data_IF_598149479099
#
_entry.id   IF_598149479099
#
_cell.length_a   1.000
_cell.length_b   1.000
_cell.length_c   1.000
_cell.angle_alpha   90.00
_cell.angle_beta   90.00
_cell.angle_gamma   90.00
#
_symmetry.space_group_name_H-M   'P 1'
#
loop_
_entity.id
_entity.type
_entity.pdbx_description
1 polymer ?
#
# COMPACT_ATOMS: atom_id res chain seq x y z
N UNK A 1 7.37 -60.62 9.86
CA UNK A 1 8.40 -59.95 10.14
C UNK A 1 8.01 -58.31 8.82
N UNK A 2 7.34 -58.81 8.44
CA UNK A 2 6.57 -57.73 7.80
C UNK A 2 5.77 -56.79 7.85
N UNK A 3 4.89 -57.08 8.91
CA UNK A 3 4.02 -55.53 9.28
C UNK A 3 4.84 -54.35 10.21
N UNK A 4 6.50 -55.12 10.87
CA UNK A 4 6.67 -53.69 11.35
C UNK A 4 6.87 -52.83 10.48
N UNK A 5 7.32 -53.19 8.91
CA UNK A 5 7.81 -52.17 8.14
C UNK A 5 6.54 -51.39 7.04
N UNK A 6 5.23 -51.93 7.30
CA UNK A 6 4.27 -51.00 6.73
C UNK A 6 4.01 -49.58 7.76
N UNK A 7 4.43 -50.06 8.99
CA UNK A 7 3.97 -48.95 10.49
C UNK A 7 5.21 -47.64 10.09
N UNK A 8 5.99 -48.25 10.08
CA UNK A 8 7.33 -47.45 10.03
C UNK A 8 7.17 -46.61 8.72
N UNK A 9 6.96 -47.13 7.33
CA UNK A 9 6.15 -46.07 6.41
C UNK A 9 5.31 -45.01 6.63
N UNK A 10 4.00 -45.33 7.27
CA UNK A 10 3.25 -44.30 7.56
C UNK A 10 3.31 -43.59 8.42
N UNK A 11 4.65 -43.79 9.64
CA UNK A 11 4.74 -42.97 10.51
C UNK A 11 6.17 -42.02 10.14
N UNK A 12 6.98 -42.27 9.10
CA UNK A 12 7.65 -41.47 8.47
C UNK A 12 6.37 -40.46 7.57
N UNK A 13 5.61 -41.24 6.60
CA UNK A 13 4.95 -39.80 6.01
C UNK A 13 3.69 -39.15 6.66
N UNK A 14 3.50 -39.33 7.83
CA UNK A 14 2.92 -38.12 8.82
C UNK A 14 3.91 -37.55 9.31
N UNK A 15 4.93 -37.80 10.05
CA UNK A 15 6.31 -36.72 9.85
C UNK A 15 6.53 -36.02 8.98
N UNK A 16 6.75 -36.75 7.76
CA UNK A 16 7.10 -35.45 6.86
C UNK A 16 5.85 -34.55 6.61
N UNK A 17 4.43 -34.72 6.52
CA UNK A 17 3.39 -34.18 6.76
C UNK A 17 3.04 -33.13 7.38
N UNK A 18 3.92 -33.23 8.44
CA UNK A 18 3.64 -32.30 9.87
C UNK A 18 4.55 -31.32 9.60
N UNK A 19 5.85 -31.73 8.69
CA UNK A 19 7.38 -30.46 8.93
C UNK A 19 6.92 -29.89 7.86
N UNK A 20 6.17 -30.29 6.17
CA UNK A 20 5.50 -29.40 5.68
C UNK A 20 4.54 -28.49 6.23
N UNK A 21 4.98 -27.52 6.92
CA UNK A 21 4.40 -26.57 7.72
C UNK A 21 2.77 -26.20 6.85
N UNK A 22 1.54 -26.63 7.59
CA UNK A 22 0.21 -25.93 7.24
C UNK A 22 1.04 -24.79 7.31
N UNK A 23 0.29 -23.79 5.84
CA UNK A 23 0.45 -21.99 5.58
C UNK A 23 -1.02 -22.07 6.95
N UNK A 24 -0.51 -21.36 7.96
CA UNK A 24 -1.65 -21.15 9.04
C UNK A 24 -2.21 -20.16 8.18
N UNK A 25 -3.59 -20.54 7.62
CA UNK A 25 -4.46 -19.34 7.26
C UNK A 25 -4.96 -18.39 8.41
N UNK A 26 -4.38 -17.08 8.16
CA UNK A 26 -4.41 -16.23 9.04
C UNK A 26 -6.35 -15.92 9.15
N UNK A 27 -6.66 -16.71 10.12
CA UNK A 27 -8.19 -16.32 10.66
C UNK A 27 -7.80 -14.89 10.87
N UNK A 28 -8.77 -14.04 10.05
CA UNK A 28 -8.89 -12.73 10.76
C UNK A 28 -10.01 -12.70 11.90
N UNK A 29 -9.01 -11.98 13.27
CA UNK A 29 -9.59 -12.11 14.31
C UNK A 29 -10.80 -10.92 14.23
N UNK A 30 -11.78 -11.72 13.93
CA UNK A 30 -13.48 -10.63 13.90
C UNK A 30 -13.46 -10.60 15.82
N UNK A 31 -13.02 -9.21 16.20
CA UNK A 31 -14.13 -8.90 17.63
C UNK A 31 -12.95 -7.09 17.54
N UNK A 32 -14.00 -6.27 17.97
CA UNK A 32 -15.04 -6.02 18.19
C UNK A 32 -15.57 -4.30 18.30
N UNK A 33 -17.01 -3.65 18.41
CA UNK A 33 -17.27 -2.72 19.33
C UNK A 33 -16.59 -1.47 18.80
N UNK A 34 -16.97 -1.52 17.33
CA UNK A 34 -16.47 0.26 16.74
C UNK A 34 -17.27 0.61 15.55
N UNK A 35 -18.66 -0.12 15.11
CA UNK A 35 -19.29 -0.14 13.97
C UNK A 35 -20.41 1.52 14.29
N UNK A 36 -19.71 2.15 13.97
CA UNK A 36 -19.96 3.63 13.43
C UNK A 36 -19.86 4.77 12.14
N UNK A 37 -18.26 3.72 11.69
CA UNK A 37 -18.06 4.52 10.33
C UNK A 37 -17.95 3.12 9.78
N UNK A 38 -18.38 2.12 9.16
CA UNK A 38 -19.08 1.53 7.84
C UNK A 38 -19.91 2.04 6.65
N UNK A 39 -18.99 3.49 6.30
CA UNK A 39 -19.46 3.72 4.80
C UNK A 39 -18.75 2.60 4.11
N UNK A 40 -19.52 1.30 3.53
CA UNK A 40 -19.40 0.31 3.27
C UNK A 40 -19.71 0.88 1.98
N UNK A 41 -18.50 1.75 1.26
CA UNK A 41 -18.08 1.98 -0.41
C UNK A 41 -17.73 -0.03 -0.87
N UNK A 42 -18.31 -0.96 -0.95
CA UNK A 42 -18.20 -1.97 -1.81
C UNK A 42 -17.34 -2.02 -3.16
N UNK A 43 -17.46 -0.75 -3.33
CA UNK A 43 -16.58 -0.53 -4.83
C UNK A 43 -15.22 -0.22 -4.94
N UNK A 44 -14.45 -0.28 -4.22
CA UNK A 44 -12.73 0.30 -4.51
C UNK A 44 -11.76 -0.40 -3.78
N UNK A 45 -12.33 -1.87 -3.31
CA UNK A 45 -11.55 -2.85 -2.81
C UNK A 45 -11.41 -4.20 -3.61
N UNK A 46 -11.14 -3.61 -5.18
CA UNK A 46 -10.22 -4.20 -5.92
C UNK A 46 -8.54 -4.95 -6.37
N UNK A 47 -8.07 -3.60 -5.72
CA UNK A 47 -6.60 -3.95 -5.26
C UNK A 47 -6.29 -4.69 -4.60
N UNK A 48 -5.52 -5.74 -4.43
CA UNK A 48 -4.68 -6.16 -4.09
C UNK A 48 -3.70 -6.42 -2.65
N UNK A 49 -3.38 -5.05 -2.85
CA UNK A 49 -2.18 -4.23 -2.46
C UNK A 49 -3.01 -2.94 -2.13
N UNK A 50 -2.72 -2.54 -0.47
CA UNK A 50 -3.18 -1.43 -0.11
C UNK A 50 -2.23 -1.05 1.30
N UNK A 51 -1.47 -0.04 1.08
CA UNK A 51 -1.10 0.48 2.55
C UNK A 51 -1.46 2.13 2.53
N UNK A 52 -1.73 2.29 4.11
CA UNK A 52 -1.44 3.52 4.62
C UNK A 52 -0.19 4.63 4.55
N UNK A 53 -0.27 5.85 3.83
CA UNK A 53 0.64 7.05 4.17
C UNK A 53 1.18 6.82 5.79
N UNK A 54 0.78 6.44 6.83
CA UNK A 54 1.05 6.60 8.11
C UNK A 54 2.12 5.57 8.35
N UNK A 55 2.27 4.45 7.42
CA UNK A 55 3.23 3.30 7.18
C UNK A 55 4.75 3.80 6.63
N UNK A 56 4.70 4.74 5.60
CA UNK A 56 5.08 5.27 5.27
C UNK A 56 6.20 6.54 5.85
N UNK A 57 5.63 6.86 7.26
CA UNK A 57 6.42 8.10 8.00
C UNK A 57 5.03 8.99 7.86
N UNK A 58 4.15 8.94 7.58
CA UNK A 58 3.33 10.15 6.71
C UNK A 58 2.68 10.69 8.32
N UNK A 59 2.64 12.03 8.90
CA UNK A 59 2.53 12.76 9.50
C UNK A 59 1.32 14.01 9.51
N UNK A 60 -0.55 13.38 9.97
CA UNK A 60 -1.53 14.32 9.28
C UNK A 60 -1.56 15.43 10.22
N UNK A 61 -0.58 16.46 10.99
CA UNK A 61 -0.61 17.55 11.45
C UNK A 61 -0.74 18.74 10.67
N UNK A 62 -0.85 18.56 9.59
CA UNK A 62 -1.19 19.72 8.25
C UNK A 62 0.27 20.75 8.52
N UNK A 63 1.22 20.47 8.98
CA UNK A 63 2.81 21.00 9.60
C UNK A 63 3.75 20.42 8.77
N UNK A 64 3.94 18.82 9.02
CA UNK A 64 4.99 18.13 8.73
C UNK A 64 4.75 17.73 6.95
N UNK A 65 6.06 18.16 6.31
CA UNK A 65 5.88 17.86 5.17
C UNK A 65 6.12 16.55 4.82
N UNK A 66 5.20 15.98 4.02
CA UNK A 66 4.88 14.56 3.77
C UNK A 66 5.47 14.11 2.47
N UNK A 67 5.78 15.02 1.76
CA UNK A 67 6.30 14.52 0.31
C UNK A 67 7.29 13.53 0.42
N UNK A 68 8.11 13.00 0.75
CA UNK A 68 8.88 12.24 1.31
C UNK A 68 8.27 10.99 1.40
N UNK A 69 6.63 10.83 2.28
CA UNK A 69 6.56 9.77 2.59
C UNK A 69 5.47 9.22 1.36
N UNK A 70 4.54 10.37 0.85
CA UNK A 70 4.35 9.83 -0.63
C UNK A 70 5.32 9.21 -1.73
N UNK A 71 6.50 9.85 -1.77
CA UNK A 71 7.26 8.90 -3.09
C UNK A 71 7.38 7.91 -2.70
N UNK A 72 8.17 7.50 -1.39
CA UNK A 72 8.26 6.42 -0.82
C UNK A 72 7.03 5.32 -0.85
N UNK A 73 6.22 5.34 -0.64
CA UNK A 73 4.75 5.03 -0.70
C UNK A 73 4.07 4.54 -2.32
N UNK A 74 4.45 5.52 -3.07
CA UNK A 74 4.39 5.32 -4.50
C UNK A 74 5.54 4.30 -4.83
N UNK A 75 7.11 4.62 -4.70
CA UNK A 75 7.94 3.75 -5.03
C UNK A 75 7.82 2.29 -4.84
N UNK A 76 7.37 2.08 -3.11
CA UNK A 76 6.81 0.48 -2.88
C UNK A 76 5.78 -0.02 -3.57
N UNK A 77 4.74 0.81 -3.41
CA UNK A 77 3.19 0.23 -4.29
C UNK A 77 3.21 0.32 -5.66
N UNK A 78 4.27 0.83 -6.28
CA UNK A 78 4.01 0.68 -7.73
C UNK A 78 4.50 -0.66 -8.39
N UNK A 79 4.97 -1.19 -7.77
CA UNK A 79 5.72 -3.10 -7.45
C UNK A 79 4.43 -3.98 -8.23
N UNK A 80 3.46 -3.74 -7.73
CA UNK A 80 2.39 -4.16 -7.92
C UNK A 80 1.29 -4.02 -9.03
N UNK A 81 1.43 -2.85 -10.09
CA UNK A 81 1.18 -1.86 -11.29
C UNK A 81 0.87 -3.69 -11.97
N UNK A 82 1.85 -4.57 -12.14
CA UNK A 82 1.28 -5.59 -12.75
C UNK A 82 0.07 -7.06 -12.25
N UNK A 83 0.05 -6.78 -10.58
CA UNK A 83 -0.85 -7.76 -10.62
C UNK A 83 -1.87 -6.70 -9.75
N UNK A 84 -2.68 -6.21 -10.82
CA UNK A 84 -3.83 -5.68 -10.38
C UNK A 84 -3.58 -4.43 -10.10
N UNK A 85 -2.78 -3.85 -9.87
CA UNK A 85 -1.85 -2.34 -9.45
C UNK A 85 -2.52 -2.26 -7.54
N UNK A 86 -2.27 -1.19 -6.86
CA UNK A 86 -2.24 -0.77 -5.37
C UNK A 86 -3.22 0.45 -5.15
N UNK A 87 -3.46 1.06 -3.81
CA UNK A 87 -3.74 1.71 -2.90
C UNK A 87 -3.04 1.85 -1.85
N UNK A 88 -2.89 3.01 -1.90
CA UNK A 88 -2.63 4.30 -1.16
C UNK A 88 -3.64 4.71 -0.28
N UNK A 89 -3.59 4.56 1.09
CA UNK A 89 -4.82 4.96 1.83
C UNK A 89 -4.22 6.25 2.49
N UNK A 90 -5.02 7.61 3.28
CA UNK A 90 -4.74 8.67 3.45
C UNK A 90 -5.65 8.48 4.34
N UNK A 91 -5.54 8.36 5.55
CA UNK A 91 -6.71 8.55 6.82
C UNK A 91 -6.76 10.36 6.54
N UNK A 92 -8.25 10.41 8.10
CA UNK A 92 -8.38 11.53 8.27
C UNK A 92 -7.38 12.50 8.69
N UNK A 93 -7.59 13.67 8.74
CA UNK A 93 -6.16 14.43 8.90
C UNK A 93 -5.83 15.60 7.63
N UNK A 94 -4.37 16.67 8.12
CA UNK A 94 -3.99 17.68 7.36
C UNK A 94 -3.32 17.15 6.57
N UNK A 95 -2.96 16.73 5.34
CA UNK A 95 -1.39 16.06 4.87
C UNK A 95 -0.78 17.11 4.20
N UNK A 96 -0.12 17.73 4.54
CA UNK A 96 0.97 18.91 3.80
C UNK A 96 2.14 18.14 2.77
N UNK A 97 2.03 18.04 1.68
CA UNK A 97 2.99 17.65 0.76
C UNK A 97 3.36 18.72 -0.32
N UNK A 98 4.54 18.16 -1.04
CA UNK A 98 5.03 18.92 -1.75
C UNK A 98 4.87 18.30 -3.09
N UNK A 99 4.46 18.36 -4.70
CA UNK A 99 4.49 17.62 -6.10
C UNK A 99 5.21 16.26 -5.80
N UNK A 100 4.36 15.07 -5.56
CA UNK A 100 4.73 13.93 -6.41
C UNK A 100 4.20 13.25 -7.33
N UNK A 101 4.53 12.15 -8.19
CA UNK A 101 3.92 11.55 -9.72
C UNK A 101 3.62 10.20 -9.22
N UNK A 102 2.46 10.12 -9.56
CA UNK A 102 1.28 9.18 -9.18
C UNK A 102 2.02 7.65 -10.46
N UNK A 103 2.27 6.50 -10.60
CA UNK A 103 2.55 5.47 -11.29
C UNK A 103 0.98 4.99 -11.86
N UNK A 104 1.35 4.14 -12.85
CA UNK A 104 0.20 3.56 -13.51
C UNK A 104 -0.66 2.21 -12.60
N UNK A 105 -1.54 2.27 -12.93
CA UNK A 105 -2.52 0.90 -12.03
C UNK A 105 -2.39 1.66 -10.15
N UNK A 106 -1.83 2.60 -9.74
CA UNK A 106 -2.37 3.46 -8.49
C UNK A 106 -4.09 4.16 -8.09
N UNK A 107 -3.87 3.96 -6.54
CA UNK A 107 -5.81 3.99 -6.36
C UNK A 107 -4.74 5.38 -4.96
N UNK A 108 -4.89 6.42 -5.12
CA UNK A 108 -5.19 7.20 -3.96
C UNK A 108 -6.26 7.29 -3.17
N UNK A 109 -6.63 6.66 -2.27
CA UNK A 109 -7.64 6.68 -1.62
C UNK A 109 -8.11 7.82 -0.05
N UNK A 110 -8.81 9.01 0.08
CA UNK A 110 -8.70 9.99 0.25
C UNK A 110 -9.67 9.50 1.66
N UNK A 111 -10.11 9.31 2.38
CA UNK A 111 -10.69 8.85 3.84
C UNK A 111 -11.57 10.34 3.92
N UNK A 112 -13.08 10.07 4.57
CA UNK A 112 -13.82 11.41 5.09
C UNK A 112 -12.75 12.10 6.18
N UNK A 113 -12.70 13.53 5.37
CA UNK A 113 -11.95 14.45 6.38
C UNK A 113 -10.30 14.55 5.94
N UNK A 114 -9.79 14.17 5.46
CA UNK A 114 -8.37 13.89 4.94
C UNK A 114 -8.78 15.24 4.17
N UNK A 115 -7.40 16.26 4.35
CA UNK A 115 -7.10 17.29 3.68
C UNK A 115 -5.68 17.27 3.02
N UNK A 116 -5.73 17.12 1.95
CA UNK A 116 -3.96 17.65 1.18
C UNK A 116 -3.83 18.59 0.90
N UNK A 117 -2.83 19.20 1.77
CA UNK A 117 -2.23 20.53 1.47
C UNK A 117 -1.07 20.60 0.64
N UNK A 118 -1.32 20.99 -0.18
CA UNK A 118 0.14 21.81 -1.10
C UNK A 118 1.00 22.75 -0.79
N UNK A 119 1.96 22.70 -0.66
CA UNK A 119 3.13 23.11 -0.55
C UNK A 119 3.37 24.51 -1.24
N UNK A 120 3.27 25.31 -1.12
CA UNK A 120 4.12 26.63 -2.39
C UNK A 120 4.85 26.92 -2.86
N UNK A 121 5.78 25.75 -2.56
CA UNK A 121 7.46 25.76 -2.56
C UNK A 121 7.26 25.20 -4.19
N UNK A 122 7.16 25.64 -4.93
CA UNK A 122 7.36 25.53 -6.42
C UNK A 122 9.12 25.52 -6.55
N UNK A 123 9.14 23.87 -6.79
CA UNK A 123 10.64 23.72 -7.05
C UNK A 123 9.86 23.91 -8.92
N UNK A 124 11.09 25.17 -8.99
CA UNK A 124 10.73 25.61 -10.67
C UNK A 124 11.00 24.11 -11.80
N UNK A 125 9.97 23.87 -12.17
CA UNK A 125 9.98 22.47 -12.84
C UNK A 125 9.21 23.78 -14.40
N UNK A 126 10.06 24.60 -14.18
CA UNK A 126 10.25 25.72 -16.31
C UNK A 126 11.65 24.59 -16.69
N UNK A 127 11.52 24.09 -17.99
CA UNK A 127 11.77 23.70 -18.49
C UNK A 127 11.53 24.25 -19.80
N UNK A 128 11.68 25.51 -19.50
CA UNK A 128 12.21 26.97 -20.64
C UNK A 128 13.09 26.38 -21.71
N UNK A 129 12.76 25.43 -22.72
CA UNK A 129 13.72 25.68 -23.61
C UNK A 129 12.78 26.71 -24.64
N UNK A 130 13.73 27.72 -24.46
CA UNK A 130 13.49 28.81 -25.68
C UNK A 130 14.81 29.02 -26.58
N UNK A 131 14.91 27.98 -27.43
CA UNK A 131 16.05 28.09 -28.20
C UNK A 131 15.46 29.19 -29.21
N UNK A 132 16.18 30.50 -28.62
CA UNK A 132 16.02 31.34 -29.74
C UNK A 132 17.32 31.67 -30.78
N UNK A 133 17.44 30.75 -31.94
CA UNK A 133 17.91 30.81 -33.12
C UNK A 133 16.81 31.63 -34.34
N UNK A 134 16.81 32.45 -34.83
CA UNK A 134 18.04 33.00 -35.53
C UNK A 134 18.02 34.54 -35.40
N UNK A 135 18.61 35.30 -35.74
CA UNK A 135 19.11 36.90 -36.35
C UNK A 135 18.49 36.96 -38.00
N UNK A 136 17.70 37.70 -38.22
CA UNK A 136 17.14 38.32 -39.74
C UNK A 136 16.79 40.17 -39.51
#
# INVERSE_FOLDING_TARGET
>A
MEKTSWLLVVLVGVVLISLLGGAEGRKSRILDESSYYDLEYSAISCRAHSASITDFGGVGDGKTLNTKAFQEAVNQLSKYASDGGSQLIVPAGQWLTGSFNLTSHFTLFLHKDAVLLASQVLTLIFHFSFTFLSPF
#
